data_IF_020344034196
#
_entry.id   IF_020344034196
#
_cell.length_a   1.000
_cell.length_b   1.000
_cell.length_c   1.000
_cell.angle_alpha   90.00
_cell.angle_beta   90.00
_cell.angle_gamma   90.00
#
_symmetry.space_group_name_H-M   'P 1'
#
loop_
_entity.id
_entity.type
_entity.pdbx_description
1 polymer ?
#
# COMPACT_ATOMS: atom_id res chain seq x y z
N UNK A 1 34.10 9.23 -22.47
CA UNK A 1 32.80 8.95 -22.77
C UNK A 1 32.04 8.98 -21.41
N UNK A 2 31.05 9.55 -21.01
CA UNK A 2 30.04 9.90 -19.48
C UNK A 2 29.84 7.90 -19.68
N UNK A 3 30.04 7.22 -18.53
CA UNK A 3 29.70 6.22 -18.60
C UNK A 3 27.93 6.40 -17.97
N UNK A 4 27.40 5.88 -18.41
CA UNK A 4 25.95 5.90 -18.18
C UNK A 4 25.28 4.84 -17.15
N UNK A 5 25.15 5.32 -15.56
CA UNK A 5 24.89 5.08 -14.81
C UNK A 5 23.38 3.92 -14.69
N UNK A 6 23.73 2.52 -15.04
CA UNK A 6 22.54 1.88 -15.46
C UNK A 6 21.55 1.97 -14.63
N UNK A 7 21.08 2.32 -13.46
CA UNK A 7 20.21 2.53 -12.57
C UNK A 7 19.00 4.01 -12.78
N UNK A 8 19.65 4.91 -13.78
CA UNK A 8 19.33 5.76 -14.30
C UNK A 8 19.20 5.88 -15.64
N UNK A 9 18.56 4.92 -16.19
CA UNK A 9 18.20 4.51 -17.90
C UNK A 9 16.92 4.27 -17.60
N UNK A 10 15.88 4.63 -18.72
CA UNK A 10 14.79 5.15 -18.93
C UNK A 10 14.24 2.99 -19.11
N UNK A 11 12.79 2.77 -18.04
CA UNK A 11 12.53 1.57 -18.46
C UNK A 11 10.69 1.48 -18.70
N UNK A 12 10.55 0.38 -19.59
CA UNK A 12 9.22 0.16 -20.08
C UNK A 12 8.77 -0.87 -19.07
N UNK A 13 7.68 -0.57 -17.97
CA UNK A 13 7.02 -1.61 -17.09
C UNK A 13 5.47 -2.09 -17.68
N UNK A 14 5.53 -2.44 -18.48
CA UNK A 14 4.16 -3.28 -18.89
C UNK A 14 3.32 -1.92 -19.51
N UNK A 15 2.30 -1.03 -19.03
CA UNK A 15 1.64 0.09 -19.52
C UNK A 15 2.31 1.89 -18.90
N UNK A 16 3.74 1.65 -18.29
CA UNK A 16 4.28 2.22 -17.35
C UNK A 16 5.71 2.54 -18.49
N UNK A 17 5.89 3.82 -18.52
CA UNK A 17 7.27 4.51 -19.33
C UNK A 17 8.08 4.90 -18.07
N UNK A 18 9.20 4.66 -17.44
CA UNK A 18 9.84 5.20 -16.28
C UNK A 18 10.70 5.56 -16.82
N UNK A 19 11.22 7.08 -16.35
CA UNK A 19 12.50 7.71 -16.63
C UNK A 19 13.45 7.43 -15.89
N UNK A 20 14.08 6.56 -14.81
CA UNK A 20 14.85 5.47 -14.17
C UNK A 20 14.33 4.40 -13.59
N UNK A 21 15.25 3.70 -12.95
CA UNK A 21 14.81 2.42 -12.00
C UNK A 21 14.82 2.25 -10.59
N UNK A 22 15.03 3.54 -10.18
CA UNK A 22 14.53 3.76 -9.26
C UNK A 22 13.63 3.73 -8.40
N UNK A 23 12.96 2.86 -7.26
CA UNK A 23 11.53 2.82 -7.31
C UNK A 23 11.18 3.22 -5.74
N UNK A 24 10.61 3.88 -5.20
CA UNK A 24 10.02 4.12 -3.91
C UNK A 24 9.53 2.93 -2.79
N UNK A 25 9.76 1.92 -2.29
CA UNK A 25 9.54 1.19 -1.74
C UNK A 25 8.18 1.10 -0.99
N UNK A 26 7.58 -0.09 -0.56
CA UNK A 26 6.35 0.59 0.12
C UNK A 26 6.80 0.12 2.03
N UNK A 27 6.48 1.13 2.41
CA UNK A 27 7.47 1.49 4.15
C UNK A 27 6.01 1.72 4.94
N UNK A 28 5.70 1.31 5.64
CA UNK A 28 4.77 1.10 6.77
C UNK A 28 4.83 2.46 7.81
N UNK A 29 4.47 3.47 8.02
CA UNK A 29 4.98 4.95 8.77
C UNK A 29 4.34 4.78 10.14
N UNK A 30 2.87 4.46 10.21
CA UNK A 30 2.24 4.51 11.30
C UNK A 30 1.73 5.50 10.95
N UNK A 31 1.31 6.43 10.54
CA UNK A 31 0.73 7.72 10.35
C UNK A 31 -0.50 7.95 10.00
N UNK A 32 -1.36 7.01 9.59
CA UNK A 32 -2.94 6.88 9.36
C UNK A 32 -3.66 6.61 10.60
N UNK A 33 -3.87 7.61 11.13
CA UNK A 33 -4.65 7.57 12.25
C UNK A 33 -6.39 7.02 11.63
N UNK A 34 -6.57 5.97 12.49
CA UNK A 34 -7.83 5.57 12.04
C UNK A 34 -8.05 4.32 10.55
N UNK A 35 -7.02 4.61 10.06
CA UNK A 35 -6.66 3.35 9.06
C UNK A 35 -7.37 4.72 7.86
N UNK A 36 -7.13 6.12 8.07
CA UNK A 36 -7.52 7.02 7.23
C UNK A 36 -6.22 7.63 6.51
N UNK A 37 -6.21 8.44 5.72
CA UNK A 37 -5.63 8.98 5.02
C UNK A 37 -5.18 10.52 5.31
N UNK A 38 -3.98 10.98 5.65
CA UNK A 38 -3.96 12.33 6.18
C UNK A 38 -2.87 12.98 5.49
N UNK A 39 -3.46 14.45 6.01
CA UNK A 39 -3.20 15.59 4.86
C UNK A 39 -1.23 15.28 4.95
N UNK A 40 -0.78 15.13 5.54
CA UNK A 40 0.67 14.85 5.87
C UNK A 40 1.28 13.82 5.05
N UNK A 41 0.25 12.57 4.06
CA UNK A 41 0.57 11.72 3.50
C UNK A 41 1.02 12.25 2.09
N UNK A 42 0.07 13.28 1.58
CA UNK A 42 0.29 14.27 0.03
C UNK A 42 1.64 14.62 0.37
N UNK A 43 1.87 15.51 1.25
CA UNK A 43 3.24 16.26 1.13
C UNK A 43 4.30 15.15 1.23
N UNK A 44 4.06 14.07 1.81
CA UNK A 44 5.20 12.82 2.04
C UNK A 44 5.60 12.40 0.73
N UNK A 45 4.57 12.11 -0.29
CA UNK A 45 4.71 11.71 -1.48
C UNK A 45 5.04 12.85 -2.35
N UNK A 46 4.46 13.64 -2.69
CA UNK A 46 5.44 15.08 -3.34
C UNK A 46 6.59 15.18 -3.02
N UNK A 47 6.86 15.18 -2.07
CA UNK A 47 8.31 14.96 -2.27
C UNK A 47 9.92 14.31 -2.76
N UNK A 48 8.86 12.99 -3.29
CA UNK A 48 9.11 11.87 -3.51
C UNK A 48 8.89 11.58 -4.54
N UNK A 49 8.10 12.30 -5.11
CA UNK A 49 7.64 12.34 -6.83
C UNK A 49 8.79 12.75 -7.67
N UNK A 50 9.70 12.00 -8.29
CA UNK A 50 9.80 12.46 -9.61
C UNK A 50 9.58 12.61 -10.89
N UNK A 51 10.02 12.86 -11.91
CA UNK A 51 8.90 12.78 -13.00
C UNK A 51 9.79 11.40 -13.92
N UNK A 52 8.53 10.55 -14.16
CA UNK A 52 8.49 8.91 -14.51
C UNK A 52 9.40 8.16 -12.90
N UNK A 53 9.20 8.62 -12.09
CA UNK A 53 9.08 7.79 -11.05
C UNK A 53 7.96 7.07 -10.56
N UNK A 54 8.25 6.05 -9.88
CA UNK A 54 7.28 5.05 -9.63
C UNK A 54 7.60 4.86 -7.76
N UNK A 55 6.23 5.05 -7.28
CA UNK A 55 5.75 5.17 -6.06
C UNK A 55 5.33 4.61 -5.41
N UNK A 56 5.62 3.30 -4.59
CA UNK A 56 4.36 2.45 -3.82
C UNK A 56 4.09 3.19 -2.45
N UNK A 57 2.33 2.87 -2.35
CA UNK A 57 2.07 2.82 -1.13
C UNK A 57 2.50 1.93 0.27
N UNK A 58 2.40 2.45 1.49
CA UNK A 58 2.72 1.49 2.25
C UNK A 58 1.13 0.41 2.34
N UNK A 59 1.33 -0.55 3.01
CA UNK A 59 0.64 -1.84 3.65
C UNK A 59 -0.81 -1.19 3.78
N UNK A 60 -2.01 -0.62 2.60
CA UNK A 60 -3.05 -0.40 3.21
C UNK A 60 -4.00 -1.55 3.78
N UNK A 61 -4.67 -1.32 4.84
CA UNK A 61 -5.40 -2.78 5.52
C UNK A 61 -6.56 -2.84 4.63
N UNK A 62 -6.37 -4.43 4.75
CA UNK A 62 -8.06 -5.14 3.87
C UNK A 62 -9.70 -4.25 4.36
N UNK A 63 -10.36 -4.29 3.89
CA UNK A 63 -11.80 -3.71 4.44
C UNK A 63 -11.99 -4.69 5.68
N UNK A 64 -12.67 -3.97 6.80
CA UNK A 64 -13.23 -5.53 7.93
C UNK A 64 -13.79 -5.84 7.21
N UNK A 65 -13.45 -7.49 6.99
CA UNK A 65 -14.19 -8.47 6.55
C UNK A 65 -14.86 -9.15 7.59
N UNK A 66 -16.00 -9.83 8.02
CA UNK A 66 -16.91 -9.79 9.08
C UNK A 66 -16.76 -11.61 9.34
N UNK A 67 -15.29 -12.11 8.77
CA UNK A 67 -14.64 -13.39 8.78
C UNK A 67 -13.52 -12.69 9.89
N UNK A 68 -13.32 -11.53 10.46
CA UNK A 68 -12.06 -11.23 11.72
C UNK A 68 -13.05 -12.00 12.29
N UNK A 69 -13.36 -13.18 13.00
CA UNK A 69 -14.08 -13.89 13.68
C UNK A 69 -13.18 -13.28 15.20
N UNK A 70 -13.86 -12.86 16.32
CA UNK A 70 -13.76 -12.47 17.93
C UNK A 70 -12.37 -13.03 17.83
N UNK A 71 -11.27 -11.90 18.03
CA UNK A 71 -9.73 -12.54 18.57
C UNK A 71 -8.78 -10.85 18.32
N UNK A 72 -9.35 -10.15 17.46
CA UNK A 72 -7.68 -9.15 17.03
C UNK A 72 -9.23 -7.81 16.89
N UNK A 73 -9.22 -7.42 18.47
CA UNK A 73 -9.27 -6.19 18.21
C UNK A 73 -8.52 -4.89 17.46
N UNK A 74 -8.56 -4.80 16.75
CA UNK A 74 -8.02 -4.00 15.65
C UNK A 74 -8.10 -2.60 16.13
N UNK A 75 -7.07 -2.41 17.40
CA UNK A 75 -7.22 -1.52 17.84
C UNK A 75 -6.77 0.24 16.96
N UNK A 76 -7.99 0.63 16.97
CA UNK A 76 -8.03 2.13 16.73
C UNK A 76 -7.12 3.38 17.65
N UNK A 77 -5.91 3.26 17.71
CA UNK A 77 -5.16 4.23 18.15
C UNK A 77 -3.41 3.16 18.02
N UNK A 78 -2.72 4.28 17.42
CA UNK A 78 -1.37 4.01 17.42
C UNK A 78 -0.95 2.67 18.08
N UNK A 79 -0.97 1.53 16.67
CA UNK A 79 0.03 0.33 17.44
C UNK A 79 1.08 0.66 18.30
N UNK A 80 1.23 -0.16 19.09
CA UNK A 80 2.01 0.08 19.77
C UNK A 80 3.46 -0.56 19.02
N UNK A 81 4.98 0.25 19.04
CA UNK A 81 5.61 -0.52 18.56
C UNK A 81 6.26 -1.83 19.31
N UNK A 82 6.40 -3.24 18.50
CA UNK A 82 5.85 -4.62 19.16
C UNK A 82 7.19 -4.43 20.40
N UNK A 83 6.65 -4.41 21.25
CA UNK A 83 6.54 -4.15 22.52
C UNK A 83 5.77 -5.67 23.04
N UNK A 84 5.82 -6.74 22.68
CA UNK A 84 5.37 -8.33 23.26
C UNK A 84 4.04 -8.25 22.68
N UNK A 85 3.65 -8.26 21.35
CA UNK A 85 2.33 -8.12 21.00
C UNK A 85 2.64 -10.25 20.75
N UNK A 86 1.71 -10.56 21.92
CA UNK A 86 1.51 -12.03 21.89
C UNK A 86 0.90 -12.87 20.59
N UNK A 87 1.83 -13.70 20.34
CA UNK A 87 1.12 -14.10 18.58
C UNK A 87 0.41 -15.45 19.02
N UNK A 88 -1.15 -15.51 19.21
CA UNK A 88 -1.48 -16.57 19.05
C UNK A 88 -1.50 -17.38 18.11
N UNK A 89 -1.71 -18.84 18.39
CA UNK A 89 -1.69 -19.53 16.83
C UNK A 89 -2.92 -19.43 15.89
N UNK A 90 -2.56 -18.59 14.89
CA UNK A 90 -3.45 -18.29 13.69
C UNK A 90 -4.20 -19.73 13.42
N UNK A 91 -6.07 -19.00 13.49
CA UNK A 91 -6.99 -20.07 12.85
C UNK A 91 -6.89 -20.40 11.39
N UNK A 92 -6.92 -21.66 11.10
CA UNK A 92 -7.31 -22.08 9.64
C UNK A 92 -8.05 -21.57 9.12
N UNK A 93 -7.64 -20.80 7.78
CA UNK A 93 -8.87 -20.98 6.87
C UNK A 93 -9.48 -21.99 6.52
N UNK A 94 -10.92 -21.87 6.42
CA UNK A 94 -11.80 -22.88 5.95
C UNK A 94 -11.81 -22.59 4.30
N UNK A 95 -12.04 -23.52 3.39
CA UNK A 95 -12.33 -23.56 2.02
C UNK A 95 -13.60 -22.90 1.59
N UNK A 96 -14.55 -22.16 2.41
CA UNK A 96 -15.65 -21.72 1.83
C UNK A 96 -15.48 -20.01 2.75
N UNK A 97 -14.21 -19.82 3.29
CA UNK A 97 -13.98 -18.52 3.38
C UNK A 97 -12.85 -17.90 2.25
N UNK A 98 -12.00 -18.68 1.73
CA UNK A 98 -11.48 -18.28 0.49
C UNK A 98 -12.24 -17.56 -0.07
N UNK A 99 -13.34 -17.63 -0.99
CA UNK A 99 -13.88 -16.90 -1.70
C UNK A 99 -14.43 -15.47 -1.60
N UNK A 100 -14.75 -15.56 -0.16
CA UNK A 100 -14.81 -14.25 0.42
C UNK A 100 -13.51 -13.08 0.55
N UNK A 101 -12.24 -13.80 0.92
CA UNK A 101 -11.14 -13.34 1.11
C UNK A 101 -10.72 -12.68 -0.40
N UNK A 102 -11.08 -13.38 -1.50
CA UNK A 102 -10.98 -13.25 -2.89
C UNK A 102 -11.56 -12.41 -3.39
N UNK A 103 -12.71 -11.90 -2.87
CA UNK A 103 -13.89 -10.67 -3.15
C UNK A 103 -13.20 -9.74 -2.56
N UNK A 104 -12.92 -9.38 -1.03
CA UNK A 104 -12.17 -8.41 -0.50
C UNK A 104 -11.05 -7.34 -0.94
N UNK A 105 -9.96 -8.79 -1.35
CA UNK A 105 -9.18 -7.82 -1.90
C UNK A 105 -9.88 -7.33 -3.69
N UNK A 106 -10.41 -8.22 -4.56
CA UNK A 106 -10.83 -7.43 -5.34
C UNK A 106 -11.71 -5.74 -5.26
N UNK A 107 -12.58 -5.96 -4.17
CA UNK A 107 -12.79 -4.54 -3.60
C UNK A 107 -12.06 -3.55 -3.23
N UNK A 108 -10.99 -4.20 -2.51
CA UNK A 108 -9.81 -3.23 -2.24
C UNK A 108 -9.11 -2.83 -3.24
N UNK A 109 -8.88 -3.44 -4.70
CA UNK A 109 -8.33 -3.35 -5.80
C UNK A 109 -8.90 -2.23 -6.77
N UNK A 110 -10.64 -2.34 -7.06
CA UNK A 110 -11.14 -1.32 -7.17
C UNK A 110 -11.32 0.01 -6.61
N UNK A 111 -11.66 -0.05 -5.39
CA UNK A 111 -11.31 1.35 -4.56
C UNK A 111 -9.85 1.95 -4.80
N UNK A 112 -8.79 1.64 -4.79
CA UNK A 112 -7.64 1.93 -5.26
C UNK A 112 -7.37 2.60 -6.65
N UNK A 113 -7.99 1.87 -7.62
CA UNK A 113 -8.33 2.62 -8.96
C UNK A 113 -9.07 3.57 -9.19
N UNK A 114 -10.40 3.54 -8.01
CA UNK A 114 -11.33 5.03 -7.94
C UNK A 114 -10.65 6.33 -6.81
N UNK A 115 -9.49 5.85 -6.34
CA UNK A 115 -8.45 7.08 -5.52
C UNK A 115 -7.87 7.52 -6.56
N UNK A 116 -6.99 6.70 -7.17
CA UNK A 116 -5.80 7.46 -8.33
C UNK A 116 -6.89 8.18 -9.30
N UNK A 117 -8.19 7.75 -9.53
CA UNK A 117 -8.75 8.63 -10.67
C UNK A 117 -9.02 9.57 -10.15
N UNK A 118 -9.73 10.03 -9.23
CA UNK A 118 -10.03 11.03 -8.18
C UNK A 118 -9.04 12.21 -7.45
N UNK A 119 -7.76 11.49 -7.61
CA UNK A 119 -7.00 12.68 -7.37
C UNK A 119 -6.26 13.36 -8.17
N UNK A 120 -6.87 13.26 -9.52
CA UNK A 120 -6.33 14.44 -10.71
C UNK A 120 -5.23 13.83 -11.11
N UNK A 121 -4.29 12.91 -10.36
CA UNK A 121 -2.89 12.20 -11.01
C UNK A 121 -2.57 11.98 -12.17
N UNK A 122 -2.53 12.75 -13.00
CA UNK A 122 -1.89 12.70 -14.78
C UNK A 122 -1.14 11.40 -14.16
N UNK A 123 -0.87 10.96 -14.78
CA UNK A 123 0.24 9.93 -15.21
C UNK A 123 1.81 10.37 -15.28
N UNK A 124 2.28 10.03 -14.38
CA UNK A 124 3.66 11.12 -13.96
C UNK A 124 4.73 9.73 -14.82
#
# INVERSE_FOLDING_TARGET
MEATTPLLTPYKMGKFNLAHRVVHAPVTRCRSYENMAQPHNGLYYEQRAAPGSRLLTPCTPRVPSSSARSGTRAAASNPPLIDDAEFGAPPRLEAEDIPQMVNDFRIAARNAIKAGRRSGARSW
#
